data_IF_419045890966
#
_entry.id   IF_419045890966
#
_cell.length_a   1.000
_cell.length_b   1.000
_cell.length_c   1.000
_cell.angle_alpha   90.00
_cell.angle_beta   90.00
_cell.angle_gamma   90.00
#
_symmetry.space_group_name_H-M   'P 1'
#
loop_
_entity.id
_entity.type
_entity.pdbx_description
1 polymer ?
#
# COMPACT_ATOMS: atom_id res chain seq x y z
N UNK A 1 -47.95 26.96 -55.68
CA UNK A 1 -47.34 27.89 -54.03
C UNK A 1 -47.89 26.14 -53.40
N UNK A 2 -45.63 26.53 -53.35
CA UNK A 2 -44.90 25.69 -52.32
C UNK A 2 -45.15 25.58 -51.27
N UNK A 3 -45.65 25.03 -50.23
CA UNK A 3 -45.45 24.57 -49.14
C UNK A 3 -44.19 24.03 -48.12
N UNK A 4 -43.46 25.44 -47.47
CA UNK A 4 -42.11 24.72 -47.39
C UNK A 4 -42.15 24.42 -45.85
N UNK A 5 -42.37 22.59 -45.87
CA UNK A 5 -42.13 21.87 -44.64
C UNK A 5 -41.62 22.64 -43.66
N UNK A 6 -41.93 23.43 -42.51
CA UNK A 6 -41.58 23.83 -41.27
C UNK A 6 -41.27 22.70 -40.23
N UNK A 7 -41.35 21.30 -40.65
CA UNK A 7 -41.10 20.55 -39.33
C UNK A 7 -39.57 20.30 -38.99
N UNK A 8 -38.47 20.74 -39.83
CA UNK A 8 -37.21 20.26 -40.43
C UNK A 8 -36.85 21.13 -39.38
N UNK A 9 -36.75 21.85 -38.72
CA UNK A 9 -36.20 22.99 -37.84
C UNK A 9 -36.45 22.69 -36.27
N UNK A 10 -37.79 22.30 -36.13
CA UNK A 10 -38.64 21.77 -34.84
C UNK A 10 -37.73 20.56 -34.22
N UNK A 11 -37.96 19.55 -35.37
CA UNK A 11 -37.03 18.28 -34.88
C UNK A 11 -35.71 18.21 -34.68
N UNK A 12 -34.93 18.83 -35.39
CA UNK A 12 -33.74 19.22 -35.00
C UNK A 12 -33.85 19.65 -33.59
N UNK A 13 -34.44 21.06 -33.20
CA UNK A 13 -34.42 21.86 -31.60
C UNK A 13 -34.71 20.91 -30.89
N UNK A 14 -35.99 19.54 -30.73
CA UNK A 14 -36.16 18.89 -30.42
C UNK A 14 -35.10 17.37 -30.28
N UNK A 15 -34.79 17.17 -31.12
CA UNK A 15 -33.02 16.60 -30.96
C UNK A 15 -31.83 16.54 -30.27
N UNK A 16 -31.80 18.00 -30.52
CA UNK A 16 -30.78 18.55 -29.58
C UNK A 16 -31.22 18.94 -27.92
N UNK A 17 -32.69 19.14 -27.50
CA UNK A 17 -32.98 19.53 -26.48
C UNK A 17 -32.83 17.88 -25.51
N UNK A 18 -32.94 16.76 -26.64
CA UNK A 18 -32.96 15.22 -26.22
C UNK A 18 -31.33 15.34 -25.85
N UNK A 19 -30.60 15.72 -26.57
CA UNK A 19 -29.36 15.22 -26.91
C UNK A 19 -28.33 15.45 -25.37
N UNK A 20 -29.26 16.92 -24.78
CA UNK A 20 -28.40 17.60 -23.71
C UNK A 20 -29.37 17.20 -22.53
N UNK A 21 -30.89 16.98 -22.37
CA UNK A 21 -31.22 16.74 -21.43
C UNK A 21 -31.17 15.15 -21.16
N UNK A 22 -30.71 14.45 -21.47
CA UNK A 22 -31.15 12.81 -21.07
C UNK A 22 -29.31 12.93 -20.43
N UNK A 23 -28.18 12.96 -20.99
CA UNK A 23 -27.14 13.44 -19.73
C UNK A 23 -27.16 13.94 -18.71
N UNK A 24 -28.09 15.23 -18.72
CA UNK A 24 -28.18 15.79 -17.09
C UNK A 24 -28.98 15.61 -16.36
N UNK A 25 -30.07 14.44 -16.88
CA UNK A 25 -31.06 14.10 -16.23
C UNK A 25 -30.53 12.46 -15.79
N UNK A 26 -29.39 11.77 -16.54
CA UNK A 26 -28.66 10.91 -16.30
C UNK A 26 -27.87 11.10 -14.67
N UNK A 27 -26.61 12.11 -14.94
CA UNK A 27 -26.41 12.80 -13.90
C UNK A 27 -27.08 12.87 -12.96
N UNK A 28 -28.16 13.81 -13.09
CA UNK A 28 -28.96 13.82 -11.37
C UNK A 28 -29.36 12.56 -10.79
N UNK A 29 -29.88 11.67 -12.08
CA UNK A 29 -30.05 10.01 -11.29
C UNK A 29 -29.00 9.68 -10.44
N UNK A 30 -28.01 9.49 -10.76
CA UNK A 30 -26.46 9.36 -10.40
C UNK A 30 -25.78 9.82 -9.36
N UNK A 31 -26.07 11.04 -9.34
CA UNK A 31 -25.25 11.85 -8.14
C UNK A 31 -26.46 11.87 -6.86
N UNK A 32 -25.70 12.15 -5.91
CA UNK A 32 -26.51 12.25 -4.83
C UNK A 32 -26.00 13.18 -3.65
N UNK A 33 -26.58 13.51 -2.83
CA UNK A 33 -26.14 14.53 -1.66
C UNK A 33 -25.34 13.62 -0.43
N UNK A 34 -26.02 12.56 -0.28
CA UNK A 34 -25.61 12.08 0.86
C UNK A 34 -24.93 10.79 0.56
N UNK A 35 -23.68 10.23 0.96
CA UNK A 35 -22.85 8.52 0.77
C UNK A 35 -23.88 7.81 1.33
N UNK A 36 -23.79 6.99 -0.02
CA UNK A 36 -24.64 5.10 0.42
C UNK A 36 -23.99 4.23 1.63
N UNK A 37 -22.66 4.84 1.79
CA UNK A 37 -21.98 4.11 2.82
C UNK A 37 -21.24 5.25 3.90
N UNK A 38 -21.38 5.12 4.89
CA UNK A 38 -20.31 5.80 6.06
C UNK A 38 -19.18 6.11 5.61
N UNK A 39 -18.47 7.07 5.20
CA UNK A 39 -17.08 7.19 5.52
C UNK A 39 -16.45 6.69 5.85
N UNK A 40 -15.45 5.85 5.68
CA UNK A 40 -15.04 4.67 6.61
C UNK A 40 -13.86 5.66 7.40
N UNK A 41 -13.85 5.31 8.72
CA UNK A 41 -13.20 5.39 9.71
C UNK A 41 -11.66 5.42 9.57
N UNK A 42 -10.58 6.11 10.15
CA UNK A 42 -9.03 5.66 9.34
C UNK A 42 -8.96 4.54 10.30
N UNK A 43 -8.21 3.56 9.13
CA UNK A 43 -8.23 2.17 9.99
C UNK A 43 -7.03 2.75 11.31
N UNK A 44 -7.40 1.83 12.53
CA UNK A 44 -6.55 2.44 13.66
C UNK A 44 -5.83 1.03 13.73
N UNK A 45 -4.50 1.40 14.68
CA UNK A 45 -3.99 0.08 15.21
C UNK A 45 -4.72 -0.92 15.74
N UNK A 46 -6.17 -1.22 16.35
CA UNK A 46 -6.58 -2.90 16.39
C UNK A 46 -7.09 -3.19 15.05
N UNK A 47 -8.02 -2.23 13.87
CA UNK A 47 -8.19 -2.69 12.64
C UNK A 47 -6.69 -3.48 12.05
N UNK A 48 -5.56 -2.81 11.64
CA UNK A 48 -4.17 -3.23 11.25
C UNK A 48 -4.01 -4.45 12.04
N UNK A 49 -3.85 -4.91 13.72
CA UNK A 49 -3.69 -6.25 14.18
C UNK A 49 -4.70 -6.79 13.45
N UNK A 50 -6.11 -6.72 13.83
CA UNK A 50 -7.04 -7.80 13.40
C UNK A 50 -6.45 -7.98 11.88
N UNK A 51 -6.26 -7.41 11.22
CA UNK A 51 -5.83 -7.86 9.01
C UNK A 51 -4.74 -9.18 9.50
N UNK A 52 -3.43 -8.10 10.41
CA UNK A 52 -2.19 -9.09 10.90
C UNK A 52 -2.85 -10.34 11.37
N UNK A 53 -3.67 -10.61 12.30
CA UNK A 53 -4.05 -11.81 12.81
C UNK A 53 -4.72 -12.80 11.80
N UNK A 54 -5.57 -11.99 10.81
CA UNK A 54 -6.55 -12.79 9.79
C UNK A 54 -5.60 -13.14 8.42
N UNK A 55 -4.49 -12.68 8.60
CA UNK A 55 -3.07 -13.13 7.65
C UNK A 55 -2.72 -14.32 8.42
N UNK A 56 -1.79 -14.31 9.55
CA UNK A 56 -1.53 -15.17 10.22
C UNK A 56 -2.11 -16.54 10.67
N UNK A 57 -3.74 -16.11 11.01
CA UNK A 57 -4.25 -17.55 10.95
C UNK A 57 -4.80 -18.23 9.79
N UNK A 58 -5.06 -17.45 8.75
CA UNK A 58 -5.09 -18.14 7.21
C UNK A 58 -3.94 -18.38 6.79
N UNK A 59 -2.87 -18.27 7.14
CA UNK A 59 -1.56 -18.86 6.61
C UNK A 59 -1.43 -20.16 7.11
N UNK A 60 -0.58 -21.01 5.96
CA UNK A 60 -0.74 -22.42 6.36
C UNK A 60 0.83 -22.84 7.53
N UNK A 61 -0.06 -23.83 9.01
CA UNK A 61 1.49 -24.07 9.66
C UNK A 61 2.77 -24.62 8.97
N UNK A 62 2.98 -25.32 8.00
CA UNK A 62 3.80 -25.62 7.21
C UNK A 62 3.58 -24.30 5.68
N UNK A 63 4.29 -23.63 5.86
CA UNK A 63 4.45 -22.32 4.77
C UNK A 63 5.46 -22.95 3.39
N UNK A 64 5.88 -23.96 4.07
CA UNK A 64 6.71 -24.78 3.06
C UNK A 64 6.40 -25.35 2.34
N UNK A 65 5.06 -25.93 2.15
CA UNK A 65 3.86 -27.18 1.20
C UNK A 65 2.84 -26.09 0.68
N UNK A 66 2.98 -26.43 -0.64
CA UNK A 66 2.21 -25.68 -1.51
C UNK A 66 0.62 -26.56 -1.74
N UNK A 67 -0.41 -26.24 -2.18
CA UNK A 67 -1.26 -26.56 -1.99
C UNK A 67 -2.48 -25.89 -1.74
N UNK A 68 -3.65 -26.53 -2.52
CA UNK A 68 -5.10 -26.14 -2.25
C UNK A 68 -5.59 -25.21 -0.51
N UNK A 69 -5.88 -23.72 -0.48
CA UNK A 69 -6.47 -23.70 0.75
C UNK A 69 -7.44 -22.86 0.79
N UNK A 70 -8.56 -22.79 1.73
CA UNK A 70 -9.59 -22.04 1.75
C UNK A 70 -9.71 -21.25 2.73
N UNK A 71 -9.27 -19.70 2.64
CA UNK A 71 -9.96 -18.61 3.15
C UNK A 71 -11.47 -18.84 3.81
N UNK A 72 -11.16 -18.54 5.12
CA UNK A 72 -12.74 -18.08 5.67
C UNK A 72 -12.91 -16.70 6.21
N UNK A 73 -13.49 -15.72 5.23
CA UNK A 73 -13.42 -14.08 5.47
C UNK A 73 -14.97 -14.09 6.16
N UNK A 74 -15.49 -14.08 7.12
CA UNK A 74 -16.61 -13.10 7.75
C UNK A 74 -16.66 -11.79 7.03
N UNK A 75 -18.07 -11.17 7.39
CA UNK A 75 -18.69 -9.66 6.48
C UNK A 75 -17.74 -8.57 7.64
N UNK A 76 -17.24 -8.71 8.58
CA UNK A 76 -16.55 -7.67 9.48
C UNK A 76 -15.41 -7.34 8.84
N UNK A 77 -14.52 -8.51 8.87
CA UNK A 77 -13.25 -9.09 7.79
C UNK A 77 -13.18 -8.26 7.03
N UNK A 78 -13.81 -8.74 5.69
CA UNK A 78 -14.36 -8.41 3.98
C UNK A 78 -14.17 -6.94 4.84
N UNK A 79 -15.38 -6.10 5.44
CA UNK A 79 -15.11 -4.59 4.87
C UNK A 79 -14.28 -4.17 5.77
N UNK A 80 -13.42 -5.01 6.46
CA UNK A 80 -11.86 -4.41 7.21
C UNK A 80 -11.00 -4.42 6.02
N UNK A 81 -10.66 -5.22 5.31
CA UNK A 81 -10.03 -5.37 3.81
C UNK A 81 -10.01 -4.77 3.01
N UNK A 82 -11.92 -4.32 2.79
CA UNK A 82 -12.46 -3.52 1.33
C UNK A 82 -11.33 -1.80 2.21
N UNK A 83 -11.71 -1.88 3.23
CA UNK A 83 -11.45 -0.41 4.00
C UNK A 83 -10.02 -0.09 3.70
N UNK A 84 -9.23 -1.12 4.20
CA UNK A 84 -7.66 -1.33 3.98
C UNK A 84 -7.53 -1.45 2.71
N UNK A 85 -7.80 -1.84 1.41
CA UNK A 85 -7.73 -1.48 0.41
C UNK A 85 -7.99 -0.09 -0.39
N UNK A 86 -8.98 0.21 -0.03
CA UNK A 86 -8.87 1.77 -0.40
C UNK A 86 -8.19 2.46 -0.10
N UNK A 87 -7.57 2.61 1.45
CA UNK A 87 -7.00 3.62 1.90
C UNK A 87 -5.19 3.37 1.29
N UNK A 88 -4.96 1.91 0.84
CA UNK A 88 -3.92 1.89 0.45
C UNK A 88 -3.54 1.95 -1.08
N UNK A 89 -4.47 2.09 -1.55
CA UNK A 89 -4.28 2.25 -3.10
C UNK A 89 -4.79 3.91 -3.04
N UNK A 90 -3.45 4.34 -4.36
CA UNK A 90 -3.42 5.80 -4.55
C UNK A 90 -4.78 6.33 -5.13
N UNK A 91 -5.36 7.83 -4.67
CA UNK A 91 -6.50 8.39 -4.91
C UNK A 91 -7.84 7.41 -4.78
N UNK A 92 -7.69 6.79 -3.99
CA UNK A 92 -9.02 5.89 -3.27
C UNK A 92 -9.36 5.98 -2.36
N UNK A 93 -8.21 6.71 -1.46
CA UNK A 93 -8.36 6.83 0.10
C UNK A 93 -9.65 7.84 0.81
N UNK A 94 -10.48 8.64 -0.20
CA UNK A 94 -11.57 9.21 0.35
C UNK A 94 -13.03 9.06 -0.21
N UNK A 95 -12.90 6.91 -0.87
CA UNK A 95 -13.82 6.63 -0.86
C UNK A 95 -14.33 5.84 0.36
N UNK A 96 -15.35 4.95 -0.03
CA UNK A 96 -15.66 4.67 0.92
C UNK A 96 -16.16 3.03 0.28
N UNK A 97 -16.55 1.76 0.79
CA UNK A 97 -17.04 0.58 0.64
C UNK A 97 -17.77 -0.14 1.70
N UNK A 98 -18.55 -0.38 1.44
CA UNK A 98 -19.31 -2.01 1.94
C UNK A 98 -19.92 -3.13 1.60
N UNK A 99 -19.42 -4.27 2.13
CA UNK A 99 -19.77 -5.46 1.31
C UNK A 99 -20.86 -6.07 2.25
N UNK A 100 -21.80 -6.57 2.06
CA UNK A 100 -23.28 -7.64 2.27
C UNK A 100 -23.15 -8.22 1.88
N UNK A 101 -23.26 -9.88 2.46
CA UNK A 101 -23.31 -11.04 2.44
C UNK A 101 -24.58 -11.27 2.30
N UNK A 102 -25.10 -12.55 1.14
CA UNK A 102 -26.29 -13.02 0.80
C UNK A 102 -25.83 -14.76 0.87
N UNK A 103 -26.70 -15.60 1.05
CA UNK A 103 -26.47 -17.09 0.04
C UNK A 103 -26.13 -16.77 -1.23
N UNK A 104 -25.02 -17.31 -1.85
CA UNK A 104 -24.66 -17.43 -3.19
C UNK A 104 -24.32 -16.18 -4.05
N UNK A 105 -24.24 -15.17 -3.27
CA UNK A 105 -24.19 -13.49 -3.76
C UNK A 105 -23.62 -12.68 -2.75
N UNK A 106 -22.67 -11.20 -2.96
CA UNK A 106 -23.01 -10.20 -2.59
C UNK A 106 -23.16 -8.91 -3.04
N UNK A 107 -23.18 -8.12 -1.95
CA UNK A 107 -23.66 -6.98 -2.68
C UNK A 107 -22.58 -6.05 -2.27
N UNK A 108 -22.19 -5.08 -2.97
CA UNK A 108 -20.65 -4.06 -3.18
C UNK A 108 -21.23 -2.87 -3.40
N UNK A 109 -21.09 -1.57 -1.97
CA UNK A 109 -21.71 -0.39 -1.92
C UNK A 109 -20.70 0.52 -2.33
N UNK A 110 -20.43 1.49 -2.84
CA UNK A 110 -18.75 1.81 -3.24
C UNK A 110 -19.35 4.01 -3.10
N UNK A 111 -18.94 4.25 -1.85
CA UNK A 111 -19.37 6.25 -2.43
C UNK A 111 -18.13 6.79 -2.55
N UNK A 112 -18.30 7.16 -4.12
CA UNK A 112 -16.97 8.11 -4.45
C UNK A 112 -17.54 9.43 -4.11
N UNK A 113 -16.80 10.39 -3.71
CA UNK A 113 -17.16 11.53 -3.12
C UNK A 113 -16.40 12.80 -4.04
N UNK A 114 -17.28 13.55 -4.36
CA UNK A 114 -16.77 14.68 -5.84
C UNK A 114 -16.70 15.56 -5.25
N UNK A 115 -16.11 16.47 -4.69
CA UNK A 115 -15.82 18.12 -3.71
C UNK A 115 -15.82 19.09 -4.83
N UNK A 116 -16.61 20.22 -4.33
CA UNK A 116 -17.21 21.21 -5.41
C UNK A 116 -17.01 22.54 -4.65
N UNK A 117 -16.72 23.35 -5.02
CA UNK A 117 -16.42 24.78 -3.84
C UNK A 117 -17.57 24.75 -3.04
N UNK A 118 -19.21 24.52 -3.61
CA UNK A 118 -20.14 24.82 -2.75
C UNK A 118 -20.55 23.73 -1.95
N UNK A 119 -20.76 22.20 -2.32
CA UNK A 119 -20.80 20.91 -1.38
C UNK A 119 -20.13 20.11 -1.90
N UNK A 120 -19.83 18.54 -1.05
CA UNK A 120 -19.41 18.02 -1.51
C UNK A 120 -20.74 16.54 -1.91
N UNK A 121 -21.00 15.95 -3.19
CA UNK A 121 -21.25 15.45 -4.16
C UNK A 121 -20.84 13.68 -3.57
N UNK A 122 -21.84 12.54 -4.18
CA UNK A 122 -21.63 11.45 -4.13
C UNK A 122 -21.67 10.48 -5.14
N UNK A 123 -21.18 9.88 -5.91
CA UNK A 123 -21.20 8.78 -7.20
C UNK A 123 -21.02 7.63 -6.19
N UNK A 124 -22.77 7.40 -5.84
CA UNK A 124 -22.98 5.77 -5.27
C UNK A 124 -23.18 4.77 -6.02
N UNK A 125 -21.72 3.77 -6.07
CA UNK A 125 -22.72 2.81 -7.01
C UNK A 125 -22.65 1.34 -5.96
N UNK A 126 -23.59 0.37 -6.64
CA UNK A 126 -24.34 -0.43 -5.99
C UNK A 126 -24.02 -1.34 -7.09
N UNK A 127 -23.29 -2.31 -6.71
CA UNK A 127 -23.14 -3.67 -7.03
C UNK A 127 -23.60 -5.21 -6.56
N UNK A 128 -24.10 -6.05 -7.42
CA UNK A 128 -24.61 -6.88 -6.73
C UNK A 128 -23.65 -8.45 -7.78
N UNK A 129 -23.20 -9.11 -6.96
CA UNK A 129 -21.62 -10.32 -7.84
C UNK A 129 -22.57 -11.39 -7.09
N UNK A 130 -22.36 -12.39 -8.20
CA UNK A 130 -22.67 -14.09 -8.04
C UNK A 130 -21.83 -14.90 -8.32
N UNK A 131 -21.95 -16.13 -7.43
CA UNK A 131 -21.03 -16.95 -7.74
C UNK A 131 -21.46 -17.55 -9.36
N UNK A 132 -20.18 -18.13 -9.79
CA UNK A 132 -19.79 -18.33 -11.24
C UNK A 132 -18.76 -19.44 -11.29
N UNK A 133 -19.25 -20.41 -12.39
CA UNK A 133 -18.02 -20.88 -12.73
C UNK A 133 -16.62 -20.24 -12.97
N UNK A 134 -16.72 -18.98 -13.63
CA UNK A 134 -15.63 -18.22 -13.81
C UNK A 134 -15.16 -17.77 -12.38
N UNK A 135 -15.10 -17.88 -11.29
CA UNK A 135 -15.33 -16.98 -10.15
C UNK A 135 -16.56 -16.23 -9.74
N UNK A 136 -16.37 -15.10 -9.99
CA UNK A 136 -17.30 -14.15 -9.96
C UNK A 136 -18.71 -13.03 -11.32
N UNK A 137 -19.83 -13.36 -11.33
CA UNK A 137 -20.15 -12.58 -12.40
C UNK A 137 -21.28 -11.21 -11.59
N UNK A 138 -21.10 -10.74 -12.57
CA UNK A 138 -21.18 -9.46 -12.05
C UNK A 138 -22.87 -9.02 -12.81
N UNK A 139 -23.86 -9.14 -11.56
CA UNK A 139 -25.16 -9.55 -12.14
C UNK A 139 -26.19 -8.14 -12.28
N UNK A 140 -25.74 -7.28 -11.23
CA UNK A 140 -26.43 -5.88 -11.51
C UNK A 140 -25.79 -4.91 -10.99
N UNK A 141 -25.71 -3.39 -11.26
CA UNK A 141 -25.09 -2.14 -10.79
C UNK A 141 -25.61 -0.65 -11.25
N UNK A 142 -25.82 -0.46 -10.39
CA UNK A 142 -26.54 0.88 -10.08
C UNK A 142 -25.44 1.96 -10.11
N UNK A 143 -25.44 3.27 -10.50
CA UNK A 143 -24.96 4.62 -10.39
C UNK A 143 -26.04 5.84 -9.54
N UNK A 144 -26.43 5.82 -8.01
CA UNK A 144 -27.66 6.63 -7.41
C UNK A 144 -28.80 5.67 -8.17
N UNK A 145 -29.81 6.32 -8.42
CA UNK A 145 -30.78 5.88 -9.07
C UNK A 145 -30.89 5.41 -10.39
N UNK A 146 -29.75 5.72 -10.99
CA UNK A 146 -29.44 5.11 -12.50
C UNK A 146 -28.89 3.55 -12.35
N UNK A 147 -29.79 2.84 -13.31
CA UNK A 147 -29.25 1.41 -13.73
C UNK A 147 -28.12 1.34 -14.68
N UNK A 148 -26.74 0.19 -14.55
CA UNK A 148 -25.87 0.75 -15.36
C UNK A 148 -26.02 -0.70 -16.07
N UNK A 149 -25.79 -0.80 -17.54
CA UNK A 149 -25.42 -2.21 -18.08
C UNK A 149 -24.03 -2.52 -17.62
N UNK A 150 -24.31 -3.98 -17.50
CA UNK A 150 -22.81 -4.96 -16.69
C UNK A 150 -21.52 -4.48 -17.81
N UNK A 151 -22.21 -4.85 -19.11
CA UNK A 151 -21.63 -4.38 -20.64
C UNK A 151 -20.48 -3.41 -20.55
N UNK A 152 -21.23 -2.34 -19.96
CA UNK A 152 -20.48 -1.07 -20.11
C UNK A 152 -18.91 -0.85 -18.14
N UNK A 153 -19.48 -1.67 -17.54
CA UNK A 153 -18.94 -1.93 -16.35
C UNK A 153 -17.70 -2.23 -16.44
N UNK A 154 -17.82 -4.05 -17.04
CA UNK A 154 -16.95 -4.96 -17.51
C UNK A 154 -15.98 -4.05 -18.47
N UNK A 155 -16.20 -3.19 -19.20
CA UNK A 155 -15.27 -2.52 -20.04
C UNK A 155 -14.43 -1.68 -19.44
N UNK A 156 -15.18 -0.75 -18.66
CA UNK A 156 -14.71 0.08 -18.03
C UNK A 156 -13.31 -0.61 -16.79
N UNK A 157 -13.96 -1.53 -16.28
CA UNK A 157 -12.55 -2.52 -15.42
C UNK A 157 -11.82 -3.11 -16.32
N UNK A 158 -11.86 -3.47 -17.21
CA UNK A 158 -10.52 -3.48 -18.26
C UNK A 158 -10.03 -2.91 -18.77
N UNK A 159 -10.55 -1.65 -19.19
CA UNK A 159 -9.42 -0.35 -19.37
C UNK A 159 -8.92 -0.26 -18.17
N UNK A 160 -9.52 -0.18 -16.77
CA UNK A 160 -8.59 0.47 -15.78
C UNK A 160 -7.57 -0.56 -15.55
N UNK A 161 -8.16 -1.95 -15.80
CA UNK A 161 -6.79 -3.14 -15.62
C UNK A 161 -5.70 -2.72 -16.74
N UNK A 162 -6.30 -2.47 -18.23
CA UNK A 162 -5.03 -2.08 -19.21
C UNK A 162 -4.36 -1.07 -19.16
N UNK A 163 -4.93 -0.06 -18.41
CA UNK A 163 -4.18 1.13 -17.58
C UNK A 163 -3.32 0.84 -16.60
N UNK A 164 -3.80 0.10 -15.51
CA UNK A 164 -2.93 -0.15 -14.65
C UNK A 164 -1.45 -1.17 -14.85
N UNK A 165 -2.17 -1.79 -15.90
CA UNK A 165 -0.73 -2.81 -16.99
C UNK A 165 0.27 -2.15 -17.45
N UNK A 166 -0.42 -1.26 -17.93
CA UNK A 166 0.33 0.57 -18.49
C UNK A 166 1.29 0.92 -17.63
N UNK A 167 0.58 1.22 -16.67
CA UNK A 167 1.43 1.90 -15.78
C UNK A 167 2.18 1.92 -14.69
N UNK A 168 2.32 0.37 -14.27
CA UNK A 168 2.82 0.36 -13.38
C UNK A 168 3.60 -1.45 -14.17
N UNK A 169 4.95 -1.62 -13.24
CA UNK A 169 5.50 -2.26 -13.81
C UNK A 169 5.26 -3.51 -13.09
N UNK A 170 4.76 -3.79 -12.32
CA UNK A 170 4.75 -5.24 -11.69
C UNK A 170 2.96 -5.63 -11.44
N UNK A 171 2.13 -4.88 -12.92
CA UNK A 171 0.91 -5.27 -12.45
C UNK A 171 1.00 -7.01 -12.79
N UNK A 172 1.53 -7.32 -13.17
CA UNK A 172 1.82 -9.05 -13.94
C UNK A 172 1.65 -9.72 -13.06
N UNK A 173 2.33 -9.63 -12.20
CA UNK A 173 2.67 -9.93 -10.64
C UNK A 173 1.72 -10.60 -9.85
N UNK A 174 0.61 -9.25 -9.85
CA UNK A 174 -0.53 -8.74 -9.13
C UNK A 174 -1.77 -9.61 -9.55
N UNK A 175 -1.68 -9.98 -10.92
CA UNK A 175 -2.70 -10.71 -12.01
C UNK A 175 -2.46 -12.30 -11.56
N UNK A 176 -0.81 -12.73 -11.67
CA UNK A 176 -0.88 -13.93 -11.37
C UNK A 176 -1.01 -14.16 -9.82
N UNK A 177 -1.18 -13.04 -9.01
CA UNK A 177 -1.46 -13.61 -7.27
C UNK A 177 -3.36 -13.87 -8.05
N UNK A 178 -3.73 -12.82 -8.32
CA UNK A 178 -5.40 -13.06 -8.62
C UNK A 178 -5.79 -14.51 -9.51
N UNK A 179 -4.77 -14.69 -10.24
CA UNK A 179 -5.09 -15.96 -10.81
C UNK A 179 -4.82 -17.26 -10.12
N UNK A 180 -4.33 -17.21 -8.77
CA UNK A 180 -4.03 -18.00 -7.92
C UNK A 180 -5.62 -18.68 -7.72
N UNK A 181 -6.79 -17.70 -6.97
CA UNK A 181 -7.91 -17.64 -6.49
C UNK A 181 -8.34 -18.74 -7.36
N UNK A 182 -9.50 -19.43 -7.25
CA UNK A 182 -9.66 -21.12 -7.68
C UNK A 182 -11.54 -21.19 -7.65
N UNK A 183 -11.70 -20.67 -6.75
CA UNK A 183 -12.88 -20.42 -6.25
C UNK A 183 -13.56 -19.50 -5.76
N UNK A 184 -14.22 -18.92 -5.71
CA UNK A 184 -14.97 -17.76 -4.68
C UNK A 184 -16.49 -18.52 -4.21
N UNK A 185 -16.68 -18.87 -2.97
CA UNK A 185 -18.14 -18.92 -2.71
C UNK A 185 -18.71 -18.15 -1.49
N UNK A 186 -20.37 -17.79 -1.57
CA UNK A 186 -20.69 -16.51 -0.74
C UNK A 186 -21.87 -17.63 0.11
N UNK A 187 -21.46 -17.94 1.15
CA UNK A 187 -22.32 -18.01 2.50
C UNK A 187 -22.89 -16.81 3.15
N UNK A 188 -24.14 -17.09 3.92
CA UNK A 188 -24.83 -15.66 4.52
C UNK A 188 -24.15 -14.98 5.17
N UNK A 189 -22.84 -15.43 6.23
CA UNK A 189 -22.06 -14.75 7.22
C UNK A 189 -20.80 -14.64 6.42
N UNK A 190 -20.12 -15.55 5.76
CA UNK A 190 -18.95 -15.63 4.99
C UNK A 190 -18.61 -16.23 3.85
N UNK A 191 -17.31 -15.42 3.04
CA UNK A 191 -17.04 -15.65 1.67
C UNK A 191 -15.78 -16.92 1.98
N UNK A 192 -16.16 -17.87 1.42
CA UNK A 192 -15.03 -18.85 1.38
C UNK A 192 -13.88 -18.15 -0.18
N UNK A 193 -12.74 -18.13 -0.01
CA UNK A 193 -11.90 -18.44 -1.04
C UNK A 193 -11.16 -19.62 -1.63
N UNK A 194 -11.23 -20.29 -2.35
CA UNK A 194 -9.86 -21.05 -2.37
C UNK A 194 -9.10 -21.24 -3.36
N UNK A 195 -7.87 -20.89 -2.94
CA UNK A 195 -6.43 -20.64 -3.91
C UNK A 195 -5.60 -21.72 -3.68
N UNK A 196 -5.02 -21.54 -4.90
CA UNK A 196 -3.14 -22.67 -4.84
C UNK A 196 -2.47 -21.52 -4.14
N UNK A 197 -2.40 -22.02 -2.52
CA UNK A 197 -1.17 -21.36 -1.50
C UNK A 197 0.59 -22.44 -2.44
N UNK A 198 1.51 -21.33 -2.78
CA UNK A 198 2.52 -21.39 -3.02
C UNK A 198 3.23 -20.91 -2.03
N UNK A 199 4.53 -21.63 -1.51
CA UNK A 199 5.34 -21.40 -0.39
C UNK A 199 6.14 -20.15 -0.05
N UNK A 200 5.98 -19.64 -1.46
CA UNK A 200 6.69 -17.99 -1.31
C UNK A 200 5.56 -17.31 -1.75
N UNK A 201 4.73 -17.25 -1.49
CA UNK A 201 3.30 -16.21 -1.56
C UNK A 201 3.91 -15.18 -0.58
N UNK A 202 4.09 -15.14 0.57
CA UNK A 202 4.10 -14.20 0.87
C UNK A 202 5.19 -13.35 1.06
N UNK A 203 6.41 -14.07 0.96
CA UNK A 203 7.72 -13.80 0.50
C UNK A 203 7.28 -12.47 -0.87
N UNK A 204 6.95 -12.89 -1.80
CA UNK A 204 6.62 -12.40 -2.88
C UNK A 204 5.80 -11.40 -2.68
N UNK A 205 4.84 -11.51 -2.04
CA UNK A 205 3.88 -9.93 -2.07
C UNK A 205 4.70 -9.18 -0.99
N UNK A 206 5.15 -9.62 -0.08
CA UNK A 206 6.28 -8.17 0.51
C UNK A 206 7.82 -7.82 -0.11
N UNK A 207 8.07 -8.96 -1.03
CA UNK A 207 9.18 -7.94 -2.43
C UNK A 207 8.55 -7.32 -3.43
N UNK A 208 7.28 -7.88 -3.37
CA UNK A 208 6.72 -6.85 -4.51
C UNK A 208 6.18 -5.53 -3.89
N UNK A 209 5.59 -5.64 -2.60
CA UNK A 209 5.19 -4.56 -1.74
C UNK A 209 5.36 -2.88 -2.11
N UNK A 210 7.15 -2.76 -1.94
CA UNK A 210 7.91 -2.23 -2.06
C UNK A 210 8.06 -1.42 -3.15
N UNK A 211 7.30 -2.60 -4.54
CA UNK A 211 7.36 -1.79 -5.58
C UNK A 211 6.04 -1.78 -6.77
N UNK A 212 4.97 -1.79 -5.86
CA UNK A 212 3.70 -2.11 -6.04
C UNK A 212 2.88 -1.50 -7.04
N UNK A 213 3.56 0.50 -6.83
CA UNK A 213 3.17 1.16 -7.94
C UNK A 213 3.87 1.82 -8.39
N UNK A 214 4.93 1.32 -8.95
CA UNK A 214 6.07 1.70 -9.61
C UNK A 214 5.74 2.30 -10.65
N UNK A 215 5.92 3.63 -11.19
CA UNK A 215 5.57 4.05 -12.49
C UNK A 215 6.96 3.85 -13.45
N UNK A 216 7.14 3.78 -14.85
CA UNK A 216 8.24 3.92 -15.62
C UNK A 216 9.38 4.93 -15.41
N UNK A 217 8.30 5.95 -14.86
CA UNK A 217 9.06 7.09 -14.45
C UNK A 217 10.15 7.34 -12.97
N UNK A 218 9.25 6.65 -11.95
CA UNK A 218 9.83 5.99 -10.71
C UNK A 218 10.98 5.39 -10.93
N UNK A 219 10.97 4.47 -11.92
CA UNK A 219 11.35 3.36 -12.26
C UNK A 219 13.58 4.12 -12.64
N UNK A 220 13.57 5.28 -13.47
CA UNK A 220 14.47 6.19 -14.20
C UNK A 220 14.71 6.44 -12.39
N UNK A 221 14.05 7.14 -12.01
CA UNK A 221 14.80 8.03 -10.69
C UNK A 221 14.66 6.92 -9.53
N UNK A 222 15.01 5.95 -9.34
CA UNK A 222 15.16 4.61 -8.70
C UNK A 222 16.77 4.15 -8.99
N UNK A 223 16.91 4.20 -10.47
CA UNK A 223 18.19 3.87 -10.90
C UNK A 223 19.10 4.73 -10.58
N UNK A 224 18.29 6.04 -10.72
CA UNK A 224 19.50 7.71 -10.50
C UNK A 224 20.21 7.10 -9.29
N UNK A 225 18.89 7.05 -7.84
CA UNK A 225 19.43 6.68 -6.58
C UNK A 225 20.02 5.55 -6.55
N UNK A 226 20.10 4.30 -6.93
CA UNK A 226 21.06 3.43 -6.90
C UNK A 226 22.45 3.91 -7.52
N UNK A 227 22.08 4.40 -8.68
CA UNK A 227 23.94 4.81 -9.21
C UNK A 227 24.98 5.70 -7.95
N UNK A 228 23.40 7.37 -7.15
CA UNK A 228 24.52 7.33 -6.46
C UNK A 228 24.64 7.08 -4.71
N UNK A 229 24.18 6.21 -4.62
CA UNK A 229 24.08 4.51 -3.43
C UNK A 229 25.52 4.06 -3.93
N UNK A 230 25.92 3.53 -5.06
CA UNK A 230 27.31 3.10 -5.98
C UNK A 230 28.09 4.03 -5.45
N UNK A 231 28.15 5.02 -5.97
CA UNK A 231 28.84 6.22 -5.75
C UNK A 231 29.56 6.74 -4.30
N UNK A 232 28.48 6.59 -3.81
CA UNK A 232 28.85 6.79 -1.96
C UNK A 232 29.35 5.34 -1.90
N UNK A 233 29.48 4.48 -2.05
CA UNK A 233 30.06 2.99 -1.13
C UNK A 233 31.26 2.78 -2.14
N UNK A 234 31.66 2.93 -3.39
CA UNK A 234 32.51 3.43 -4.24
C UNK A 234 33.69 4.51 -3.33
N UNK A 235 33.36 5.23 -2.63
CA UNK A 235 34.43 6.04 -2.11
C UNK A 235 35.25 5.46 -0.53
N UNK A 236 33.97 4.25 -0.03
CA UNK A 236 34.36 4.06 1.41
C UNK A 236 35.64 3.18 0.65
N UNK A 237 36.50 2.58 1.81
CA UNK A 237 37.95 2.03 1.80
C UNK A 237 37.57 0.84 1.01
N UNK A 238 37.98 -0.39 0.41
CA UNK A 238 38.28 -1.59 -0.19
C UNK A 238 38.26 -2.53 0.93
N UNK A 239 39.04 -2.20 1.89
CA UNK A 239 38.56 -3.74 3.32
C UNK A 239 37.32 -2.95 4.10
N UNK A 240 36.47 -2.21 4.22
CA UNK A 240 35.20 -1.70 4.77
C UNK A 240 34.29 -2.57 4.07
N UNK A 241 33.54 -3.19 5.18
CA UNK A 241 32.62 -4.41 4.60
C UNK A 241 30.94 -4.31 5.43
N UNK A 242 30.99 -3.06 6.10
CA UNK A 242 30.03 -2.22 6.90
C UNK A 242 29.85 -0.74 6.72
N UNK A 243 28.93 0.19 6.62
CA UNK A 243 28.91 1.22 6.99
C UNK A 243 27.38 1.33 7.60
N UNK A 244 27.44 2.73 8.32
CA UNK A 244 25.62 2.95 8.98
C UNK A 244 25.05 3.63 7.93
N UNK A 245 23.33 3.06 8.24
CA UNK A 245 22.39 3.35 6.87
C UNK A 245 22.52 5.17 6.66
N UNK A 246 22.80 5.98 7.69
CA UNK A 246 22.96 7.46 7.78
C UNK A 246 24.13 8.13 6.41
N UNK A 247 25.35 7.44 6.37
CA UNK A 247 26.03 7.26 5.67
C UNK A 247 25.59 7.49 4.33
N UNK A 248 24.43 6.56 3.98
CA UNK A 248 23.74 6.60 2.65
C UNK A 248 22.20 7.41 2.61
N UNK A 249 21.70 7.22 3.61
CA UNK A 249 20.46 7.91 3.82
C UNK A 249 20.58 9.81 3.91
N UNK A 250 21.77 10.62 4.59
CA UNK A 250 21.64 11.81 5.08
C UNK A 250 22.52 12.66 3.71
N UNK A 251 23.23 12.17 2.74
CA UNK A 251 23.89 12.08 1.37
C UNK A 251 22.43 12.16 0.47
N UNK A 252 21.94 11.43 0.26
CA UNK A 252 20.83 10.71 -0.49
C UNK A 252 19.35 11.99 -0.30
N UNK A 253 19.04 12.74 0.84
CA UNK A 253 18.42 13.01 1.14
C UNK A 253 18.53 14.80 0.67
N UNK A 254 20.17 14.82 1.05
CA UNK A 254 20.39 16.16 0.86
C UNK A 254 20.39 16.30 -1.32
N UNK A 255 20.81 15.38 -1.79
CA UNK A 255 20.56 15.09 -3.02
C UNK A 255 19.02 15.12 -3.58
N UNK A 256 18.08 15.23 -2.92
CA UNK A 256 16.69 14.80 -3.10
C UNK A 256 16.22 16.45 -2.62
N UNK A 257 16.49 17.18 -1.57
CA UNK A 257 16.22 18.45 -1.74
C UNK A 257 16.94 19.46 -2.38
N UNK A 258 17.91 18.98 -2.84
CA UNK A 258 18.68 19.89 -3.92
C UNK A 258 17.54 19.93 -5.14
N UNK A 259 17.11 18.52 -5.38
CA UNK A 259 16.26 18.32 -6.60
C UNK A 259 15.05 19.27 -6.45
N UNK A 260 14.56 18.95 -5.24
CA UNK A 260 13.33 19.82 -5.13
C UNK A 260 13.06 21.58 -5.13
N UNK A 261 14.40 21.78 -4.66
CA UNK A 261 15.17 23.34 -5.06
C UNK A 261 14.77 23.68 -6.24
N UNK A 262 15.00 22.56 -7.17
CA UNK A 262 15.29 23.27 -8.58
C UNK A 262 13.81 22.50 -8.98
N UNK A 263 12.66 22.24 -8.68
CA UNK A 263 11.34 22.11 -8.89
C UNK A 263 10.82 20.95 -9.48
N UNK A 264 11.53 19.48 -8.76
CA UNK A 264 11.26 18.17 -8.82
C UNK A 264 10.36 17.96 -7.66
N UNK A 265 9.18 16.82 -7.34
CA UNK A 265 8.19 16.42 -6.61
C UNK A 265 8.62 15.80 -5.32
N UNK A 266 8.97 16.46 -4.39
CA UNK A 266 9.38 16.47 -3.02
C UNK A 266 8.76 14.98 -2.82
N UNK A 267 7.00 14.47 -3.05
CA UNK A 267 6.81 13.09 -2.81
C UNK A 267 7.46 12.12 -3.33
N UNK A 268 7.30 11.97 -4.81
CA UNK A 268 7.90 11.59 -5.67
C UNK A 268 9.45 11.28 -5.51
N UNK A 269 10.13 12.09 -5.46
CA UNK A 269 11.97 12.22 -4.62
C UNK A 269 12.23 11.27 -3.87
N UNK A 270 11.10 11.21 -2.62
CA UNK A 270 11.42 10.93 -1.20
C UNK A 270 11.08 9.35 -1.63
N UNK A 271 9.86 9.01 -1.94
CA UNK A 271 9.35 7.69 -2.83
C UNK A 271 10.76 6.76 -2.97
N UNK A 272 10.68 7.25 -4.57
CA UNK A 272 12.19 6.40 -5.28
C UNK A 272 13.64 6.72 -4.89
N UNK A 273 13.84 7.36 -3.87
CA UNK A 273 15.04 7.44 -3.08
C UNK A 273 15.04 6.29 -1.91
N UNK A 274 13.48 6.16 -0.84
CA UNK A 274 13.49 5.11 -0.20
C UNK A 274 13.23 3.53 -0.51
N UNK A 275 13.04 3.98 -1.96
CA UNK A 275 12.60 2.36 -2.36
C UNK A 275 14.04 1.70 -3.46
N UNK A 276 15.14 2.94 -3.47
CA UNK A 276 16.38 2.82 -3.82
C UNK A 276 16.96 2.24 -2.98
N UNK A 277 16.53 2.58 -1.82
CA UNK A 277 17.73 2.73 -0.35
C UNK A 277 17.34 1.06 0.20
N UNK A 278 16.11 0.99 0.10
CA UNK A 278 15.28 -0.50 0.56
C UNK A 278 16.29 -1.62 -0.43
N UNK A 279 16.06 -1.26 -1.64
CA UNK A 279 17.17 -2.25 -2.80
C UNK A 279 17.97 -2.79 -2.53
N UNK A 280 18.80 -1.70 -1.89
CA UNK A 280 20.37 -2.14 -2.01
C UNK A 280 20.72 -2.78 -0.40
N UNK A 281 20.13 -1.88 0.58
CA UNK A 281 20.00 -2.85 1.90
C UNK A 281 19.52 -4.42 2.32
N UNK A 282 18.49 -4.42 1.51
CA UNK A 282 17.82 -5.57 1.18
C UNK A 282 18.78 -6.97 0.34
N UNK A 283 19.41 -6.03 -0.66
CA UNK A 283 20.40 -6.74 -1.69
C UNK A 283 19.51 -7.43 -2.86
N UNK A 284 18.31 -6.81 -2.55
CA UNK A 284 17.11 -6.88 -3.71
C UNK A 284 18.20 -7.02 -5.11
N UNK A 285 17.62 -7.83 -6.31
CA UNK A 285 18.22 -7.60 -7.68
C UNK A 285 18.14 -6.43 -8.34
N UNK A 286 18.52 -5.33 -8.58
CA UNK A 286 18.32 -4.19 -9.39
C UNK A 286 17.94 -4.22 -10.80
N UNK A 287 18.43 -5.54 -11.14
CA UNK A 287 18.10 -5.89 -12.70
C UNK A 287 16.95 -6.26 -13.31
N UNK A 288 16.19 -6.51 -12.24
CA UNK A 288 14.52 -6.45 -12.16
C UNK A 288 13.73 -5.77 -12.68
N UNK A 289 14.25 -4.65 -12.17
CA UNK A 289 13.71 -2.77 -12.69
C UNK A 289 14.12 -2.45 -13.69
N UNK A 290 15.41 -2.93 -14.04
CA UNK A 290 16.03 -2.34 -15.19
C UNK A 290 15.61 -3.04 -16.84
N UNK A 291 14.75 -3.79 -16.79
CA UNK A 291 14.61 -4.14 -18.40
C UNK A 291 15.38 -4.53 -19.03
N UNK A 292 15.47 -5.91 -20.34
CA UNK A 292 16.36 -6.15 -21.16
C UNK A 292 16.97 -4.86 -21.69
N UNK A 293 16.95 -3.44 -21.98
CA UNK A 293 16.86 -2.61 -23.22
C UNK A 293 17.91 -1.81 -22.43
N UNK A 294 17.89 -1.78 -20.89
CA UNK A 294 18.83 -0.70 -20.27
C UNK A 294 19.85 -0.52 -19.55
N UNK A 295 20.87 -0.20 -19.58
CA UNK A 295 22.08 0.09 -19.01
C UNK A 295 22.31 -0.33 -17.55
N UNK A 296 21.15 -0.99 -17.17
CA UNK A 296 21.31 -0.87 -15.38
C UNK A 296 21.78 -2.58 -15.78
N UNK A 297 21.65 -3.60 -16.75
CA UNK A 297 22.62 -4.51 -16.55
C UNK A 297 24.14 -4.42 -16.24
N UNK A 298 24.86 -2.79 -15.83
CA UNK A 298 26.13 -2.88 -16.22
C UNK A 298 25.86 -2.08 -14.32
N UNK A 299 24.99 -2.50 -13.76
CA UNK A 299 24.93 -1.04 -12.51
C UNK A 299 25.06 -2.25 -11.17
N UNK A 300 26.17 -2.52 -11.10
CA UNK A 300 26.77 -3.27 -10.00
C UNK A 300 27.71 -2.72 -9.26
N UNK A 301 27.30 -2.45 -8.10
CA UNK A 301 27.22 -1.85 -7.01
C UNK A 301 27.78 -3.04 -5.91
N UNK A 302 29.23 -2.41 -5.19
CA UNK A 302 30.09 -3.53 -4.11
C UNK A 302 29.30 -3.55 -3.36
N UNK A 303 28.42 -4.92 -2.56
CA UNK A 303 28.00 -5.07 -1.68
C UNK A 303 28.38 -4.72 -0.62
N UNK A 304 27.64 -4.05 0.31
CA UNK A 304 28.59 -3.48 2.05
C UNK A 304 26.81 -3.49 2.85
N UNK A 305 27.11 -4.55 4.07
CA UNK A 305 26.54 -4.49 5.12
C UNK A 305 25.99 -3.46 6.14
N UNK A 306 24.64 -2.74 5.65
CA UNK A 306 24.35 -1.77 5.94
C UNK A 306 23.59 -1.96 7.65
N UNK A 307 24.37 -0.97 8.08
CA UNK A 307 23.69 -1.44 9.69
C UNK A 307 22.57 0.11 10.27
N UNK A 308 22.02 -0.20 10.98
CA UNK A 308 21.66 0.56 12.47
C UNK A 308 21.59 0.29 13.47
N UNK A 309 22.89 1.08 14.64
CA UNK A 309 23.18 0.97 15.51
C UNK A 309 23.89 -0.61 15.62
N UNK A 310 24.63 -0.66 14.57
CA UNK A 310 25.96 -2.03 14.32
C UNK A 310 24.59 -3.01 14.23
N UNK A 311 23.22 -3.18 13.48
CA UNK A 311 22.74 -4.23 13.75
C UNK A 311 22.20 -4.11 11.81
N UNK A 312 22.11 -4.98 11.52
CA UNK A 312 21.58 -4.80 9.86
C UNK A 312 20.69 -5.72 9.77
N UNK A 313 19.89 -6.12 10.78
CA UNK A 313 18.24 -6.66 10.57
C UNK A 313 17.45 -5.33 10.98
N UNK A 314 17.82 -4.52 11.75
CA UNK A 314 17.16 -3.24 12.33
C UNK A 314 17.03 -2.34 10.73
N UNK A 315 17.96 -2.50 10.01
CA UNK A 315 18.62 -1.61 8.85
C UNK A 315 17.54 -2.18 7.71
N UNK A 316 17.35 -3.38 7.97
CA UNK A 316 16.64 -4.33 6.94
C UNK A 316 14.84 -3.60 6.74
N UNK A 317 14.53 -4.04 8.46
CA UNK A 317 13.18 -3.74 8.69
C UNK A 317 13.06 -2.52 8.69
N UNK A 318 14.00 -1.45 8.92
CA UNK A 318 13.79 0.20 8.94
C UNK A 318 13.19 0.70 7.17
N UNK A 319 14.15 0.34 6.70
CA UNK A 319 14.38 0.46 5.05
C UNK A 319 13.28 -0.31 4.20
N UNK A 320 12.52 -1.56 4.37
CA UNK A 320 11.87 -2.07 3.96
C UNK A 320 10.00 -1.51 4.38
N UNK A 321 10.18 -1.30 6.03
CA UNK A 321 8.72 -0.85 6.22
C UNK A 321 8.65 1.18 5.48
N UNK A 322 10.19 1.55 5.41
CA UNK A 322 10.11 2.97 4.87
C UNK A 322 9.55 2.89 3.57
N UNK A 323 9.75 2.20 2.70
CA UNK A 323 9.69 1.99 1.49
C UNK A 323 8.73 1.15 0.73
N UNK A 324 7.56 0.09 1.83
CA UNK A 324 6.30 -0.50 1.40
C UNK A 324 5.73 0.97 2.06
N UNK A 325 5.79 1.78 3.18
CA UNK A 325 4.88 3.29 3.19
C UNK A 325 4.51 4.05 2.57
N UNK A 326 6.17 4.34 1.66
CA UNK A 326 6.07 5.36 0.52
C UNK A 326 5.11 5.10 -0.10
N UNK A 327 5.09 3.77 -0.61
CA UNK A 327 5.01 2.66 -1.90
C UNK A 327 3.52 2.64 -2.01
N UNK A 328 3.38 1.77 -0.66
CA UNK A 328 1.57 1.35 -0.55
C UNK A 328 0.94 2.11 0.54
N UNK A 329 1.27 3.20 1.36
CA UNK A 329 1.23 3.68 2.54
C UNK A 329 0.92 2.70 4.06
N UNK A 330 1.06 3.37 5.08
CA UNK A 330 1.28 2.68 6.76
C UNK A 330 0.87 1.36 6.68
N UNK A 331 -0.64 1.35 6.40
CA UNK A 331 -1.06 0.28 6.62
C UNK A 331 -0.57 -1.14 6.04
N UNK A 332 -0.24 -1.20 4.99
CA UNK A 332 0.31 -2.20 4.65
C UNK A 332 1.78 -2.55 4.67
N UNK A 333 2.61 -2.01 5.05
CA UNK A 333 4.02 -1.76 5.79
C UNK A 333 3.90 -2.01 7.13
N UNK A 334 2.56 -2.01 7.68
CA UNK A 334 2.28 -2.47 9.02
C UNK A 334 1.79 -4.20 9.01
N UNK A 335 1.02 -4.33 8.31
CA UNK A 335 0.78 -5.71 8.25
C UNK A 335 1.74 -6.97 7.62
N UNK A 336 2.75 -6.61 6.55
CA UNK A 336 3.24 -7.04 6.34
C UNK A 336 4.98 -7.46 7.20
N UNK A 337 4.94 -6.15 7.68
CA UNK A 337 6.22 -6.61 8.90
C UNK A 337 5.64 -7.02 10.28
N UNK A 338 4.17 -6.75 10.65
CA UNK A 338 3.95 -7.59 11.84
C UNK A 338 3.44 -8.92 12.01
N UNK A 339 3.00 -9.17 10.46
CA UNK A 339 2.56 -10.60 10.11
C UNK A 339 4.17 -10.94 10.11
N UNK A 340 5.30 -11.05 9.57
CA UNK A 340 6.39 -11.98 9.51
C UNK A 340 6.84 -11.81 10.88
N UNK A 341 6.68 -10.80 12.09
CA UNK A 341 7.13 -10.92 13.06
C UNK A 341 6.71 -12.36 13.97
N UNK A 342 4.49 -12.32 13.80
CA UNK A 342 4.36 -13.14 14.36
C UNK A 342 4.88 -14.00 14.20
N UNK A 343 5.04 -15.07 12.68
CA UNK A 343 5.19 -15.91 11.78
C UNK A 343 6.55 -16.20 12.38
N UNK A 344 7.54 -15.62 12.63
CA UNK A 344 8.86 -15.68 13.41
C UNK A 344 8.75 -16.18 15.02
N UNK A 345 8.02 -15.24 15.41
CA UNK A 345 7.73 -15.60 16.90
C UNK A 345 7.08 -17.36 17.07
N UNK A 346 6.28 -17.90 16.10
CA UNK A 346 5.47 -18.95 16.54
C UNK A 346 6.19 -20.23 15.46
N UNK A 347 7.45 -19.97 15.02
CA UNK A 347 7.85 -20.71 13.92
C UNK A 347 9.36 -20.49 13.71
N UNK A 348 9.83 -19.98 13.75
CA UNK A 348 11.36 -19.38 13.84
C UNK A 348 12.01 -18.68 14.49
N UNK A 349 12.70 -17.22 14.45
CA UNK A 349 13.23 -16.70 15.14
C UNK A 349 13.04 -16.07 16.42
N UNK A 350 11.73 -16.00 17.49
CA UNK A 350 10.88 -15.42 18.19
C UNK A 350 10.64 -14.00 17.87
N UNK A 351 10.32 -13.65 18.42
CA UNK A 351 9.10 -12.00 18.42
C UNK A 351 10.13 -10.93 19.51
N UNK A 352 10.32 -10.06 18.19
CA UNK A 352 11.89 -8.86 18.62
C UNK A 352 11.03 -7.60 18.15
N UNK A 353 10.79 -7.00 19.86
CA UNK A 353 10.63 -5.72 19.70
C UNK A 353 11.55 -4.75 19.39
N UNK A 354 12.75 -4.96 19.29
CA UNK A 354 13.83 -4.19 18.67
C UNK A 354 13.19 -4.00 16.70
N UNK A 355 12.95 -5.19 16.55
CA UNK A 355 12.38 -5.48 14.72
C UNK A 355 11.10 -4.38 14.97
N UNK A 356 10.47 -4.72 15.37
CA UNK A 356 9.08 -3.89 15.65
C UNK A 356 8.70 -2.54 15.81
N UNK A 357 10.40 -1.88 16.30
CA UNK A 357 10.49 -0.52 16.57
C UNK A 357 11.18 0.12 15.42
N UNK A 358 11.81 -0.78 14.93
CA UNK A 358 12.50 -0.46 13.30
C UNK A 358 11.61 -0.49 12.55
N UNK A 359 10.70 -1.00 12.46
CA UNK A 359 9.60 -1.73 11.63
C UNK A 359 8.86 -0.23 11.84
N UNK A 360 8.12 0.10 12.75
CA UNK A 360 7.66 1.31 13.44
C UNK A 360 8.00 2.86 12.46
N UNK A 361 9.68 2.92 13.18
CA UNK A 361 10.04 4.09 12.43
C UNK A 361 10.27 4.10 11.21
N UNK A 362 10.26 3.51 10.45
CA UNK A 362 9.96 3.01 8.95
C UNK A 362 8.92 3.57 8.33
N UNK A 363 7.83 3.01 9.10
CA UNK A 363 6.15 3.36 8.46
C UNK A 363 6.18 5.19 8.88
N UNK A 364 6.98 5.10 9.97
CA UNK A 364 7.26 6.86 10.26
C UNK A 364 8.08 7.92 9.12
N UNK A 365 8.89 7.40 9.29
CA UNK A 365 9.70 7.91 7.66
C UNK A 365 9.28 7.63 6.69
N UNK A 366 8.15 6.74 5.76
CA UNK A 366 7.69 6.86 4.86
C UNK A 366 6.61 7.75 4.99
N UNK A 367 5.74 7.09 5.84
CA UNK A 367 4.65 8.23 5.82
C UNK A 367 4.55 9.94 5.71
N UNK A 368 5.89 10.49 6.74
CA UNK A 368 6.27 11.89 6.97
C UNK A 368 6.87 12.36 5.24
N UNK A 369 7.53 11.02 4.61
CA UNK A 369 8.26 11.62 3.14
C UNK A 369 7.00 11.62 2.11
N UNK A 370 5.76 10.88 2.31
CA UNK A 370 4.84 11.09 1.28
C UNK A 370 3.62 11.44 1.53
N UNK A 371 3.01 12.21 2.41
CA UNK A 371 2.21 12.75 3.81
C UNK A 371 1.42 13.78 2.19
N UNK A 372 2.37 14.93 1.90
CA UNK A 372 1.85 16.01 1.00
C UNK A 372 3.34 16.40 0.82
N UNK A 373 3.31 17.49 0.02
CA UNK A 373 4.56 18.49 -0.40
C UNK A 373 5.51 18.89 0.60
N UNK A 374 4.81 19.69 1.14
CA UNK A 374 5.03 20.54 1.87
C UNK A 374 6.17 19.77 3.89
N UNK A 375 5.18 19.18 4.41
CA UNK A 375 5.65 17.91 4.71
C UNK A 375 6.74 17.32 4.38
N UNK A 376 6.84 16.17 3.24
CA UNK A 376 7.92 15.95 2.40
C UNK A 376 8.84 17.39 2.56
N UNK A 377 9.19 18.06 1.68
CA UNK A 377 10.17 18.76 1.75
C UNK A 377 10.45 19.40 3.13
N UNK A 378 10.06 19.52 4.04
CA UNK A 378 10.44 19.58 5.28
C UNK A 378 11.26 18.97 5.89
N UNK A 379 10.50 17.40 5.78
CA UNK A 379 11.37 16.23 6.14
C UNK A 379 12.91 16.13 5.45
N UNK A 380 13.01 16.35 4.48
CA UNK A 380 14.52 16.39 3.68
C UNK A 380 14.86 17.50 4.01
N UNK A 381 14.71 18.89 4.66
CA UNK A 381 15.81 19.41 4.69
C UNK A 381 15.98 19.11 6.16
N UNK A 382 15.10 18.33 7.50
CA UNK A 382 15.77 17.46 8.84
C UNK A 382 16.77 17.12 8.18
N UNK A 383 16.38 15.85 7.51
CA UNK A 383 17.13 14.79 7.29
C UNK A 383 19.02 15.14 6.34
N UNK A 384 18.75 16.29 5.43
CA UNK A 384 19.58 17.01 4.78
C UNK A 384 20.94 17.35 5.94
N UNK A 385 20.00 17.79 7.08
CA UNK A 385 20.92 18.35 8.25
C UNK A 385 21.36 17.39 9.27
N UNK A 386 20.64 16.25 9.57
CA UNK A 386 20.32 15.26 10.30
C UNK A 386 22.33 14.85 10.47
N UNK A 387 22.61 13.97 11.71
CA UNK A 387 24.06 14.29 11.87
C UNK A 387 24.09 12.65 12.58
N UNK A 388 23.06 12.42 13.13
CA UNK A 388 23.28 10.68 14.02
C UNK A 388 21.95 9.87 13.76
N UNK A 389 22.21 8.64 14.10
CA UNK A 389 21.38 7.62 13.80
C UNK A 389 20.06 8.06 14.99
N UNK A 390 20.27 8.62 15.84
CA UNK A 390 19.01 9.02 16.93
C UNK A 390 18.35 10.17 16.18
N UNK A 391 18.75 10.59 15.27
CA UNK A 391 17.69 11.97 14.99
C UNK A 391 16.16 11.40 14.10
N UNK A 392 16.81 9.67 13.37
CA UNK A 392 15.13 9.20 12.59
C UNK A 392 15.01 7.70 13.40
N UNK A 393 15.70 7.29 14.10
CA UNK A 393 15.64 5.94 15.04
C UNK A 393 15.88 5.57 16.35
N UNK A 394 15.14 5.40 17.27
CA UNK A 394 15.26 5.44 18.57
C UNK A 394 16.53 4.44 19.09
N UNK A 395 16.98 4.92 20.34
CA UNK A 395 18.25 3.68 21.08
C UNK A 395 16.96 2.68 21.35
N UNK A 396 17.41 1.52 20.57
CA UNK A 396 17.50 0.35 20.97
C UNK A 396 18.16 -0.66 22.39
N UNK A 397 17.35 -0.48 23.44
CA UNK A 397 18.10 -0.88 24.65
C UNK A 397 17.70 -2.58 24.78
N UNK A 398 19.13 -3.03 25.66
CA UNK A 398 19.03 -4.29 25.47
C UNK A 398 18.14 -5.04 26.27
N UNK A 399 16.74 -4.66 26.99
CA UNK A 399 15.18 -4.76 27.00
C UNK A 399 14.59 -5.63 25.82
N UNK A 400 14.88 -4.51 24.72
CA UNK A 400 14.26 -4.71 23.32
C UNK A 400 14.98 -5.81 22.65
N UNK A 401 16.54 -6.42 22.90
CA UNK A 401 17.42 -6.98 22.04
C UNK A 401 17.15 -8.36 22.39
N UNK A 402 16.45 -8.84 22.86
CA UNK A 402 15.56 -10.12 23.18
C UNK A 402 14.64 -10.83 21.90
N UNK A 403 15.08 -11.81 21.40
CA UNK A 403 13.54 -12.37 20.39
C UNK A 403 13.50 -13.05 21.62
N UNK A 404 11.86 -12.81 21.51
CA UNK A 404 10.78 -13.63 22.60
C UNK A 404 9.97 -15.24 21.95
N UNK A 405 10.25 -16.38 22.33
CA UNK A 405 9.88 -16.99 21.69
C UNK A 405 7.96 -17.14 22.12
N UNK A 406 7.12 -17.78 21.36
CA UNK A 406 5.72 -17.87 21.77
C UNK A 406 5.53 -17.93 22.62
N UNK A 407 5.83 -19.02 23.91
CA UNK A 407 5.56 -19.34 25.31
C UNK A 407 5.73 -18.44 26.09
N UNK A 408 6.90 -17.61 25.77
CA UNK A 408 7.46 -16.24 26.64
C UNK A 408 6.51 -15.09 26.58
N UNK A 409 6.54 -14.62 24.79
CA UNK A 409 5.34 -13.71 24.41
C UNK A 409 3.64 -14.05 25.39
N UNK A 410 3.09 -14.81 25.16
CA UNK A 410 2.50 -15.64 25.66
C UNK A 410 1.64 -15.61 27.55
N UNK A 411 3.14 -15.42 28.24
CA UNK A 411 3.29 -15.36 29.40
C UNK A 411 3.08 -13.94 29.68
N UNK A 412 4.15 -13.22 29.21
CA UNK A 412 4.21 -11.56 29.43
C UNK A 412 3.22 -10.75 29.04
N UNK A 413 2.81 -11.25 27.93
CA UNK A 413 1.78 -10.10 27.21
C UNK A 413 0.66 -10.69 26.94
N UNK A 414 0.28 -11.82 27.26
CA UNK A 414 -0.95 -13.22 27.05
C UNK A 414 -1.26 -13.07 25.04
N UNK A 415 -1.72 -11.90 24.56
CA UNK A 415 -1.71 -11.85 23.11
C UNK A 415 -1.49 -10.17 22.45
N UNK A 416 -1.52 -10.16 21.05
CA UNK A 416 -1.20 -8.34 20.88
C UNK A 416 -2.28 -7.61 21.50
N UNK A 417 -3.78 -7.54 21.63
CA UNK A 417 -4.49 -6.88 22.23
C UNK A 417 -4.80 -7.01 23.43
N UNK A 418 -3.65 -7.59 24.20
CA UNK A 418 -3.87 -7.19 25.30
C UNK A 418 -3.12 -5.41 25.81
N UNK A 419 -3.73 -5.55 26.88
CA UNK A 419 -3.08 -3.75 27.27
C UNK A 419 -1.82 -3.71 27.65
N UNK A 420 -1.12 -4.76 28.12
CA UNK A 420 0.27 -4.84 28.43
C UNK A 420 1.01 -4.20 26.93
N UNK A 421 0.63 -5.19 25.98
CA UNK A 421 1.23 -5.39 24.71
C UNK A 421 0.74 -3.62 23.51
N UNK A 422 -0.50 -3.14 23.86
CA UNK A 422 -0.59 -1.95 23.55
C UNK A 422 -0.14 -0.97 24.04
N UNK A 423 0.04 -1.03 25.26
CA UNK A 423 0.79 0.26 26.52
C UNK A 423 2.19 0.21 25.88
N UNK A 424 3.09 -1.08 25.13
CA UNK A 424 4.49 -1.27 25.16
C UNK A 424 4.79 -0.56 23.52
N UNK A 425 3.49 -0.55 22.77
CA UNK A 425 3.65 -0.13 21.12
C UNK A 425 3.43 1.57 21.26
N UNK A 426 1.80 1.83 22.12
CA UNK A 426 2.26 3.31 22.20
C UNK A 426 3.20 3.92 23.07
N UNK A 427 3.95 3.48 23.78
CA UNK A 427 5.48 4.44 24.29
C UNK A 427 6.48 4.01 23.51
N UNK A 428 6.47 3.32 22.34
CA UNK A 428 7.59 3.29 21.10
C UNK A 428 6.68 4.30 19.58
N UNK A 429 6.02 4.11 19.63
CA UNK A 429 5.49 5.28 19.28
C UNK A 429 5.72 7.06 19.60
N UNK A 430 5.37 6.92 21.01
CA UNK A 430 5.40 7.92 21.59
C UNK A 430 7.24 8.78 21.21
N UNK A 431 8.12 7.46 21.53
CA UNK A 431 9.69 7.31 21.30
C UNK A 431 9.77 7.86 19.67
N UNK A 432 9.09 7.39 19.20
CA UNK A 432 9.54 7.54 17.32
C UNK A 432 8.96 9.28 17.35
N UNK A 433 7.85 9.67 17.47
CA UNK A 433 7.41 10.78 17.17
C UNK A 433 8.28 12.23 17.81
N UNK A 434 8.83 11.74 19.07
CA UNK A 434 9.83 12.71 19.85
C UNK A 434 11.01 12.98 19.11
N UNK A 435 11.43 12.26 18.16
CA UNK A 435 12.71 12.29 17.26
C UNK A 435 12.80 13.72 16.00
N UNK A 436 14.15 13.97 16.59
CA UNK A 436 14.47 15.28 15.47
C UNK A 436 14.13 15.38 14.80
N UNK A 437 13.75 14.36 13.74
CA UNK A 437 13.60 15.14 12.20
C UNK A 437 11.71 15.00 12.25
N UNK A 438 10.95 14.82 13.20
CA UNK A 438 9.52 15.07 13.48
C UNK A 438 9.45 16.15 14.28
N UNK A 439 9.94 15.96 15.36
CA UNK A 439 9.45 17.52 16.05
C UNK A 439 10.25 18.84 15.51
N UNK A 440 9.37 19.11 15.33
CA UNK A 440 9.98 20.84 14.82
C UNK A 440 10.46 21.55 15.94
N UNK A 441 11.35 22.10 15.89
CA UNK A 441 12.41 23.35 15.88
C UNK A 441 11.66 24.58 16.71
N UNK A 442 10.89 25.00 17.43
CA UNK A 442 10.09 25.72 18.29
C UNK A 442 11.19 26.87 17.95
#
# INVERSE_FOLDING_TARGET
MTTRSTRKPILKRLLLALVISVPVVALLLAVQLTPSVAPGHTLNNIDIHTIEQLIVDNAPEQMSRAGERTLHLDREELNLLAAFALQTVPGLHEMAAAVNLENGSATVDLAIPWHTPLRTFYLNLHARVRQSADLLELHAVRAGYLPIPTQLVRSAISAAQDSMASTYVNYQEFSDLQQSIRQVAFAEEAVLITLDWEPRLITRVQEQAEQLFLSAEDKDRILEYYRQIGTIVAALPEESDRMSLSDLMFPLFRSAHARVINGADAVTENRTLLQALSLYVNGTDISTLAGADSDAENLVVRKVTVTIQRRDDLAQHFTISAAITASAGAGVAGILSNSKEAHDARYRSGFSFSDITANIAGVALGTAATSNPADAHTLQQRLAAATLETDYMPLVTMDYAGAMMEEEFSRQYQDRTSQAYLDRIAAIDEEIAALPIYSGSN
#
